data_IF_224891703713
#
_entry.id   IF_224891703713
#
_cell.length_a   1.000
_cell.length_b   1.000
_cell.length_c   1.000
_cell.angle_alpha   90.00
_cell.angle_beta   90.00
_cell.angle_gamma   90.00
#
_symmetry.space_group_name_H-M   'P 1'
#
loop_
_entity.id
_entity.type
_entity.pdbx_description
1 polymer ?
#
# COMPACT_ATOMS: atom_id res chain seq x y z
N UNK A 1 -16.25 88.97 11.26
CA UNK A 1 -16.60 88.88 9.64
C UNK A 1 -15.59 87.78 9.55
N UNK A 2 -16.11 86.54 9.54
CA UNK A 2 -17.40 85.97 8.79
C UNK A 2 -17.12 85.44 7.32
N UNK A 3 -16.67 84.50 6.79
CA UNK A 3 -17.15 83.90 5.41
C UNK A 3 -16.41 84.64 4.08
N UNK A 4 -15.15 83.86 4.12
CA UNK A 4 -15.32 82.86 2.43
C UNK A 4 -14.53 82.32 2.50
N UNK A 5 -15.40 80.79 3.00
CA UNK A 5 -14.81 79.79 2.66
C UNK A 5 -15.28 79.45 1.04
N UNK A 6 -14.77 79.53 0.22
CA UNK A 6 -15.05 78.46 -1.11
C UNK A 6 -13.65 78.99 -1.77
N UNK A 7 -13.36 77.79 -2.59
CA UNK A 7 -11.76 78.05 -3.28
C UNK A 7 -10.67 77.26 -3.05
N UNK A 8 -10.68 76.46 -2.22
CA UNK A 8 -9.24 76.28 -1.77
C UNK A 8 -9.91 74.29 -3.01
N UNK A 9 -9.37 74.65 -4.25
CA UNK A 9 -9.70 73.37 -5.21
C UNK A 9 -8.78 72.98 -5.54
N UNK A 10 -8.16 72.04 -4.40
CA UNK A 10 -6.73 71.07 -4.17
C UNK A 10 -6.48 70.13 -5.55
N UNK A 11 -5.34 70.45 -6.53
CA UNK A 11 -5.32 69.75 -7.70
C UNK A 11 -5.02 68.44 -7.20
N UNK A 12 -4.84 67.94 -5.63
CA UNK A 12 -4.60 66.26 -5.31
C UNK A 12 -5.45 65.24 -6.07
N UNK A 13 -6.51 65.71 -5.74
CA UNK A 13 -8.23 64.42 -6.06
C UNK A 13 -7.80 63.90 -7.22
N UNK A 14 -7.88 64.43 -7.95
CA UNK A 14 -7.78 63.89 -9.65
C UNK A 14 -6.42 63.20 -10.16
N UNK A 15 -5.43 63.59 -9.63
CA UNK A 15 -3.78 63.31 -9.62
C UNK A 15 -4.09 61.82 -9.11
N UNK A 16 -4.38 61.72 -8.11
CA UNK A 16 -4.85 60.23 -7.47
C UNK A 16 -5.80 59.23 -7.57
N UNK A 17 -7.12 59.67 -8.76
CA UNK A 17 -7.65 59.04 -9.21
C UNK A 17 -7.26 58.41 -10.67
N UNK A 18 -6.25 59.03 -11.44
CA UNK A 18 -6.10 58.95 -12.51
C UNK A 18 -4.51 58.00 -12.32
N UNK A 19 -3.77 58.44 -11.15
CA UNK A 19 -2.76 57.26 -11.12
C UNK A 19 -3.08 56.09 -10.25
N UNK A 20 -4.52 55.66 -9.49
CA UNK A 20 -4.96 54.41 -9.10
C UNK A 20 -5.60 54.15 -10.74
N UNK A 21 -6.12 54.48 -11.41
CA UNK A 21 -6.55 53.93 -12.87
C UNK A 21 -5.79 53.62 -13.93
N UNK A 22 -4.68 54.08 -13.94
CA UNK A 22 -3.43 53.87 -14.53
C UNK A 22 -2.77 52.61 -13.84
N UNK A 23 -2.42 52.09 -12.65
CA UNK A 23 -2.30 51.19 -12.15
C UNK A 23 -3.10 49.72 -12.22
N UNK A 24 -4.91 49.78 -12.25
CA UNK A 24 -5.53 49.07 -12.31
C UNK A 24 -5.31 48.78 -13.99
N UNK A 25 -5.08 49.68 -14.79
CA UNK A 25 -4.91 48.98 -16.22
C UNK A 25 -3.44 48.55 -16.57
N UNK A 26 -2.07 48.80 -15.80
CA UNK A 26 -1.04 48.16 -15.97
C UNK A 26 -1.16 46.53 -14.83
N UNK A 27 -1.93 46.28 -14.31
CA UNK A 27 -2.13 45.64 -13.19
C UNK A 27 -3.23 44.24 -14.14
N UNK A 28 -3.86 45.10 -14.48
CA UNK A 28 -5.21 44.29 -15.98
C UNK A 28 -4.17 43.61 -17.50
N UNK A 29 -3.22 44.47 -17.64
CA UNK A 29 -2.28 44.49 -18.31
C UNK A 29 -1.51 43.42 -18.05
N UNK A 30 -0.68 43.31 -17.28
CA UNK A 30 0.01 41.92 -16.23
C UNK A 30 -0.94 40.89 -16.31
N UNK A 31 -1.87 41.00 -15.55
CA UNK A 31 -2.51 39.74 -15.97
C UNK A 31 -2.92 38.89 -16.78
N UNK A 32 -3.62 39.94 -17.77
CA UNK A 32 -3.43 39.65 -19.42
C UNK A 32 -2.37 38.94 -20.32
N UNK A 33 -1.21 39.47 -20.03
CA UNK A 33 -0.59 38.71 -20.25
C UNK A 33 0.19 37.72 -19.79
N UNK A 34 0.13 37.16 -18.54
CA UNK A 34 0.30 36.21 -17.33
C UNK A 34 -0.72 35.15 -18.22
N UNK A 35 -1.94 35.13 -18.43
CA UNK A 35 -3.20 34.46 -18.95
C UNK A 35 -2.55 34.15 -20.27
N UNK A 36 -2.38 34.95 -21.36
CA UNK A 36 -2.06 34.78 -22.60
C UNK A 36 -0.39 33.41 -22.96
N UNK A 37 0.49 34.03 -21.91
CA UNK A 37 1.58 33.24 -21.66
C UNK A 37 1.27 32.12 -21.14
N UNK A 38 0.24 31.72 -20.17
CA UNK A 38 -0.12 30.16 -19.68
C UNK A 38 -0.87 29.35 -21.00
N UNK A 39 -1.66 30.46 -21.56
CA UNK A 39 -2.60 29.71 -22.90
C UNK A 39 -1.42 29.28 -24.22
N UNK A 40 -0.25 30.19 -24.09
CA UNK A 40 0.30 29.88 -25.29
C UNK A 40 1.03 28.70 -24.73
N UNK A 41 1.80 28.53 -23.11
CA UNK A 41 2.25 27.06 -23.01
C UNK A 41 1.34 25.59 -22.74
N UNK A 42 -0.06 26.17 -22.09
CA UNK A 42 -0.82 24.90 -22.60
C UNK A 42 -1.00 24.34 -24.18
N UNK A 43 -1.16 25.68 -25.14
CA UNK A 43 -1.30 24.98 -26.55
C UNK A 43 -0.40 24.24 -27.29
N UNK A 44 1.15 24.78 -26.44
CA UNK A 44 2.44 24.11 -26.88
C UNK A 44 2.52 22.25 -27.07
N UNK A 45 2.13 22.60 -25.23
CA UNK A 45 1.85 21.31 -24.50
C UNK A 45 1.04 20.10 -25.84
N UNK A 46 -0.25 20.74 -25.89
CA UNK A 46 -1.46 20.35 -27.00
C UNK A 46 -1.38 20.10 -27.89
N UNK A 47 -0.45 20.56 -28.51
CA UNK A 47 0.55 20.49 -30.16
C UNK A 47 1.43 19.34 -30.02
N UNK A 48 2.48 19.50 -29.07
CA UNK A 48 3.22 18.17 -28.61
C UNK A 48 2.93 16.89 -28.65
N UNK A 49 1.35 16.84 -27.58
CA UNK A 49 0.94 15.66 -27.12
C UNK A 49 0.02 15.41 -28.59
N UNK A 50 -0.65 16.26 -29.08
CA UNK A 50 -1.42 15.84 -30.81
C UNK A 50 0.04 15.78 -31.56
N UNK A 51 1.21 15.81 -31.93
CA UNK A 51 1.98 15.21 -32.64
C UNK A 51 2.50 13.92 -32.23
N UNK A 52 2.78 13.55 -30.99
CA UNK A 52 2.90 12.03 -30.53
C UNK A 52 1.95 11.40 -30.71
N UNK A 53 0.74 11.79 -30.44
CA UNK A 53 -0.81 10.64 -30.81
C UNK A 53 -0.62 10.86 -32.09
N UNK A 54 -0.78 11.36 -33.38
CA UNK A 54 -1.01 11.00 -35.02
C UNK A 54 0.94 10.40 -35.44
N UNK A 55 1.90 10.71 -34.42
CA UNK A 55 3.16 9.51 -34.82
C UNK A 55 2.48 8.05 -34.27
N UNK A 56 1.83 7.90 -33.43
CA UNK A 56 1.39 6.45 -32.30
C UNK A 56 0.62 6.14 -33.70
N UNK A 57 -0.59 6.92 -34.22
CA UNK A 57 -1.66 6.43 -34.85
C UNK A 57 -1.07 5.94 -36.41
N UNK A 58 0.06 6.74 -37.29
CA UNK A 58 0.98 6.24 -38.55
C UNK A 58 1.44 4.63 -37.79
N UNK A 59 2.21 4.44 -36.88
CA UNK A 59 2.68 3.34 -36.38
C UNK A 59 1.81 2.32 -36.07
N UNK A 60 0.58 2.44 -35.71
CA UNK A 60 -0.57 1.90 -35.71
C UNK A 60 -1.01 0.90 -36.86
N UNK A 61 -1.30 2.18 -38.11
CA UNK A 61 -1.78 1.81 -39.60
C UNK A 61 -0.66 0.75 -40.43
N UNK A 62 0.62 1.13 -40.04
CA UNK A 62 1.57 0.96 -40.86
C UNK A 62 1.84 -0.51 -40.12
N UNK A 63 1.80 -0.91 -38.82
CA UNK A 63 1.31 -2.63 -38.33
C UNK A 63 0.17 -3.03 -38.83
N UNK A 64 -0.77 -2.67 -38.86
CA UNK A 64 -2.42 -3.20 -39.74
C UNK A 64 -2.18 -3.57 -40.89
N UNK A 65 -1.64 -2.48 -41.67
CA UNK A 65 -1.06 -3.03 -43.19
C UNK A 65 -0.13 -4.11 -43.32
N UNK A 66 0.29 -4.38 -42.76
CA UNK A 66 1.46 -5.32 -42.86
C UNK A 66 0.67 -6.61 -42.13
N UNK A 67 0.12 -6.41 -40.92
CA UNK A 67 -0.93 -7.38 -40.66
C UNK A 67 -1.88 -8.28 -41.98
N UNK A 68 -2.39 -7.17 -42.68
CA UNK A 68 -2.95 -7.28 -43.73
C UNK A 68 -2.77 -8.01 -44.84
N UNK A 69 -1.39 -7.82 -44.87
CA UNK A 69 -0.24 -8.43 -46.14
C UNK A 69 0.38 -9.45 -45.65
N UNK A 70 -0.27 -9.90 -44.64
CA UNK A 70 0.46 -10.96 -43.86
C UNK A 70 -1.21 -12.15 -43.95
N UNK A 71 -2.00 -11.64 -43.66
CA UNK A 71 -3.27 -12.57 -43.46
C UNK A 71 -3.89 -12.76 -44.71
N UNK A 72 -3.43 -12.19 -45.90
CA UNK A 72 -3.85 -12.47 -47.27
C UNK A 72 -3.32 -13.94 -47.82
N UNK A 73 -2.45 -14.23 -47.08
CA UNK A 73 -1.57 -15.75 -47.13
C UNK A 73 -2.63 -16.52 -46.13
N UNK A 74 -3.62 -17.61 -46.68
CA UNK A 74 -4.15 -18.70 -45.75
C UNK A 74 -2.69 -19.24 -44.83
N UNK A 75 -1.89 -19.86 -44.93
CA UNK A 75 -0.68 -20.17 -43.78
C UNK A 75 -0.48 -19.41 -42.96
N UNK A 76 0.07 -18.04 -43.80
CA UNK A 76 1.00 -17.08 -43.15
C UNK A 76 -0.46 -16.88 -41.83
N UNK A 77 -1.62 -16.63 -42.57
CA UNK A 77 -2.63 -16.25 -41.77
C UNK A 77 -2.73 -17.33 -40.21
N UNK A 78 -2.90 -18.21 -40.37
CA UNK A 78 -2.77 -19.61 -39.70
C UNK A 78 -1.62 -19.68 -38.74
N UNK A 79 -0.35 -19.40 -39.03
CA UNK A 79 0.88 -19.11 -38.21
C UNK A 79 0.65 -17.99 -36.92
N UNK A 80 0.28 -16.66 -37.86
CA UNK A 80 -0.01 -15.39 -37.59
C UNK A 80 -1.21 -15.84 -35.75
N UNK A 81 -2.19 -16.43 -36.74
CA UNK A 81 -3.21 -16.67 -35.31
C UNK A 81 -2.33 -17.37 -34.27
N UNK A 82 -1.60 -18.54 -34.62
CA UNK A 82 -0.83 -19.40 -33.39
C UNK A 82 -0.40 -18.41 -32.41
N UNK A 83 0.73 -17.44 -33.28
CA UNK A 83 1.85 -16.18 -32.77
C UNK A 83 1.11 -15.68 -31.55
N UNK A 84 -0.46 -15.00 -32.26
CA UNK A 84 -1.13 -14.44 -31.04
C UNK A 84 -1.90 -14.60 -29.54
N UNK A 85 -1.91 -15.94 -30.06
CA UNK A 85 -2.74 -17.18 -29.74
C UNK A 85 -1.63 -17.37 -28.16
N UNK A 86 -0.71 -17.56 -28.69
CA UNK A 86 0.73 -17.16 -27.64
C UNK A 86 0.97 -16.32 -26.71
N UNK A 87 0.89 -15.22 -27.22
CA UNK A 87 1.11 -14.17 -26.87
C UNK A 87 -0.20 -13.75 -25.98
N UNK A 88 -1.56 -13.85 -26.13
CA UNK A 88 -2.28 -14.11 -25.36
C UNK A 88 -2.26 -15.19 -24.17
N UNK A 89 -1.75 -16.01 -24.10
CA UNK A 89 -1.10 -16.95 -22.76
C UNK A 89 -0.24 -16.40 -21.98
N UNK A 90 0.77 -15.91 -22.93
CA UNK A 90 1.86 -14.99 -21.82
C UNK A 90 1.10 -13.91 -21.38
N UNK A 91 0.32 -13.07 -21.66
CA UNK A 91 -0.58 -12.42 -21.45
C UNK A 91 -1.49 -12.73 -20.31
N UNK A 92 -1.82 -13.75 -20.42
CA UNK A 92 -2.77 -14.70 -19.33
C UNK A 92 -2.31 -15.31 -17.84
N UNK A 93 -1.12 -16.04 -17.94
CA UNK A 93 -0.34 -16.00 -16.58
C UNK A 93 0.46 -14.99 -16.43
N UNK A 94 1.13 -13.83 -17.09
CA UNK A 94 1.50 -12.56 -16.46
C UNK A 94 0.36 -11.33 -15.26
N UNK A 95 -0.97 -11.48 -15.88
CA UNK A 95 -1.85 -11.28 -15.11
C UNK A 95 -1.88 -11.48 -14.19
N UNK A 96 -2.35 -13.04 -14.17
CA UNK A 96 -2.12 -13.97 -13.25
C UNK A 96 -1.21 -13.52 -12.24
N UNK A 97 -0.09 -13.76 -12.22
CA UNK A 97 1.17 -13.53 -11.59
C UNK A 97 0.94 -12.26 -10.66
N UNK A 98 0.91 -11.35 -11.50
CA UNK A 98 0.40 -9.38 -11.14
C UNK A 98 -0.55 -9.50 -9.74
N UNK A 99 -2.24 -10.49 -10.21
CA UNK A 99 -3.32 -10.56 -9.57
C UNK A 99 -3.04 -10.98 -8.19
N UNK A 100 -2.35 -12.38 -8.00
CA UNK A 100 -1.63 -12.85 -7.05
C UNK A 100 -0.76 -12.03 -6.31
N UNK A 101 0.43 -11.45 -6.88
CA UNK A 101 1.18 -10.62 -5.90
C UNK A 101 0.75 -9.35 -5.22
N UNK A 102 -0.80 -8.26 -6.01
CA UNK A 102 -1.36 -7.80 -5.43
C UNK A 102 -2.00 -8.34 -4.25
N UNK A 103 -2.89 -9.48 -4.37
CA UNK A 103 -3.98 -9.94 -3.01
C UNK A 103 -2.81 -10.74 -2.17
N UNK A 104 -1.75 -11.17 -2.54
CA UNK A 104 -1.06 -11.16 -1.09
C UNK A 104 -0.65 -10.40 -0.65
N UNK A 105 0.41 -9.12 -1.41
CA UNK A 105 0.76 -7.90 -0.11
C UNK A 105 -0.79 -7.42 0.42
N UNK A 106 -2.06 -6.92 -0.38
CA UNK A 106 -3.16 -6.62 0.36
C UNK A 106 -3.29 -7.81 1.51
N UNK A 107 -3.42 -8.57 1.24
CA UNK A 107 -3.36 -9.63 2.61
C UNK A 107 -2.62 -9.62 3.74
N UNK A 108 -1.03 -9.03 3.42
CA UNK A 108 -0.17 -8.98 4.24
C UNK A 108 -0.25 -7.91 5.42
N UNK A 109 -0.69 -6.78 4.53
CA UNK A 109 -0.59 -5.89 4.56
C UNK A 109 -1.39 -5.25 6.16
N UNK A 110 -2.87 -5.71 5.81
CA UNK A 110 -3.99 -5.96 7.02
C UNK A 110 -3.56 -6.78 7.33
N UNK A 111 -2.61 -8.17 7.95
CA UNK A 111 -2.30 -9.01 8.92
C UNK A 111 -1.38 -7.69 9.71
N UNK A 112 -0.28 -7.43 9.25
CA UNK A 112 0.61 -6.90 10.04
C UNK A 112 0.14 -5.53 10.77
N UNK A 113 -0.41 -4.45 9.86
CA UNK A 113 -1.27 -3.70 10.43
C UNK A 113 -2.39 -4.19 11.12
N UNK A 114 -3.09 -5.13 11.59
CA UNK A 114 -4.05 -5.32 12.47
C UNK A 114 -2.76 -6.01 13.96
N UNK A 115 -2.12 -6.51 13.67
CA UNK A 115 -1.08 -7.14 14.78
C UNK A 115 -0.65 -5.95 15.20
N UNK A 116 -0.10 -4.97 14.64
CA UNK A 116 0.81 -3.65 15.30
C UNK A 116 -0.31 -2.77 16.12
N UNK A 117 -1.38 -2.71 15.43
CA UNK A 117 -2.78 -2.40 15.99
C UNK A 117 -3.19 -2.88 17.35
N UNK A 118 -3.30 -3.99 17.47
CA UNK A 118 -3.52 -5.16 18.70
C UNK A 118 -2.82 -4.72 19.83
N UNK A 119 -0.99 -4.97 19.37
CA UNK A 119 -0.25 -5.02 20.50
C UNK A 119 -0.30 -3.36 21.05
N UNK A 120 -0.33 -2.12 20.22
CA UNK A 120 -0.74 -0.98 20.86
C UNK A 120 -2.26 -0.43 21.42
N UNK A 121 -3.13 -1.33 21.19
CA UNK A 121 -4.49 -1.34 22.07
C UNK A 121 -3.53 -2.06 23.36
N UNK A 122 -3.60 -3.40 23.36
CA UNK A 122 -2.87 -3.83 24.56
C UNK A 122 -2.01 -3.04 25.49
N UNK A 123 -1.18 -2.18 25.05
CA UNK A 123 0.04 -1.38 25.76
C UNK A 123 -0.94 -0.16 26.17
N UNK A 124 -2.06 0.25 25.67
CA UNK A 124 -2.79 1.79 25.77
C UNK A 124 -3.27 1.13 26.83
N UNK A 125 -4.05 -0.19 26.62
CA UNK A 125 -5.02 -0.47 28.37
C UNK A 125 -4.46 -0.75 29.27
N UNK A 126 -2.99 -1.06 29.27
CA UNK A 126 -2.03 -1.51 30.41
C UNK A 126 -1.63 -0.19 31.29
N UNK A 127 -1.35 0.67 30.23
CA UNK A 127 -1.45 2.38 30.95
C UNK A 127 -2.60 2.65 31.48
N UNK A 128 -3.40 2.68 30.46
CA UNK A 128 -5.02 3.30 31.66
C UNK A 128 -5.46 2.44 32.98
N UNK A 129 -4.75 0.98 32.67
CA UNK A 129 -5.14 0.38 33.99
C UNK A 129 -4.41 0.65 35.24
N UNK A 130 -2.68 1.27 35.03
CA UNK A 130 -1.93 1.97 36.18
C UNK A 130 -2.95 2.94 36.19
N UNK A 131 -3.25 4.31 35.71
CA UNK A 131 -3.84 5.40 35.62
C UNK A 131 -4.66 5.14 36.38
N UNK A 132 -5.95 3.86 36.20
CA UNK A 132 -6.92 4.01 36.48
C UNK A 132 -7.35 3.89 38.37
N UNK A 133 -6.09 2.36 38.42
CA UNK A 133 -5.79 2.34 39.86
C UNK A 133 -5.33 3.87 40.79
N UNK A 134 -4.39 4.03 40.36
CA UNK A 134 -4.13 5.57 40.23
C UNK A 134 -5.10 6.20 40.49
N UNK A 135 -5.76 6.89 40.16
CA UNK A 135 -7.22 7.51 40.46
C UNK A 135 -8.18 7.05 41.45
N UNK A 136 -8.68 5.76 41.41
CA UNK A 136 -9.18 5.58 42.30
C UNK A 136 -8.58 5.86 43.66
N UNK A 137 -7.49 5.23 43.91
CA UNK A 137 -6.25 5.61 44.69
C UNK A 137 -6.61 7.09 45.25
N UNK A 138 -6.10 7.98 44.66
CA UNK A 138 -6.77 8.77 44.37
C UNK A 138 -7.98 9.80 45.24
N UNK A 139 -8.89 9.24 44.96
CA UNK A 139 -10.33 9.46 44.96
C UNK A 139 -10.80 8.73 46.33
N UNK A 140 -10.09 7.54 47.14
CA UNK A 140 -10.37 7.02 48.22
C UNK A 140 -9.77 7.94 49.08
N UNK A 141 -8.44 8.91 48.88
CA UNK A 141 -7.87 9.52 49.62
C UNK A 141 -8.53 11.23 49.87
N UNK A 142 -9.32 11.53 48.65
CA UNK A 142 -10.41 13.02 49.08
C UNK A 142 -11.50 12.55 49.65
N UNK A 143 -12.06 11.55 49.43
CA UNK A 143 -13.37 11.11 50.54
C UNK A 143 -13.04 11.14 51.61
N UNK A 144 -11.73 10.24 52.08
CA UNK A 144 -11.07 9.93 53.18
C UNK A 144 -11.15 11.88 53.76
N UNK A 145 -10.20 12.40 53.42
CA UNK A 145 -9.98 13.87 53.66
C UNK A 145 -11.29 14.86 53.86
N UNK A 146 -12.56 14.53 52.93
CA UNK A 146 -13.87 15.04 53.05
C UNK A 146 -14.30 14.83 54.62
N UNK A 147 -14.62 13.73 54.83
CA UNK A 147 -14.77 13.05 55.68
C UNK A 147 -13.92 13.47 57.14
N UNK A 148 -12.90 13.70 57.25
CA UNK A 148 -12.14 14.53 58.41
C UNK A 148 -12.16 16.11 58.35
N UNK A 149 -12.52 16.43 57.17
CA UNK A 149 -13.09 17.64 57.33
C UNK A 149 -14.77 18.11 57.88
N UNK A 150 -15.24 17.41 57.71
CA UNK A 150 -16.68 17.18 58.05
C UNK A 150 -16.82 16.84 59.75
N UNK A 151 -16.21 16.03 60.01
CA UNK A 151 -15.94 15.46 61.19
C UNK A 151 -15.59 16.48 62.42
N UNK A 152 -14.05 17.37 61.82
CA UNK A 152 -13.93 18.83 62.68
C UNK A 152 -15.12 19.53 62.26
N UNK A 153 -15.30 19.78 61.56
CA UNK A 153 -16.18 20.89 61.14
C UNK A 153 -17.61 20.65 62.27
N UNK A 154 -18.27 19.64 62.32
CA UNK A 154 -18.77 19.03 63.93
C UNK A 154 -18.64 18.60 65.07
N UNK A 155 -17.25 18.80 65.12
CA UNK A 155 -17.10 19.20 66.18
C UNK A 155 -16.86 20.65 66.86
N UNK A 156 -16.42 21.79 65.77
CA UNK A 156 -16.33 23.05 66.30
C UNK A 156 -17.70 23.51 66.67
N UNK A 157 -18.71 23.05 65.61
CA UNK A 157 -20.27 23.15 65.98
C UNK A 157 -20.87 23.19 67.18
N UNK A 158 -20.24 21.80 67.85
CA UNK A 158 -20.74 21.14 69.08
C UNK A 158 -19.50 21.47 70.23
N UNK A 159 -18.72 22.50 70.15
CA UNK A 159 -17.90 23.04 71.24
C UNK A 159 -18.89 24.42 71.74
N UNK A 160 -18.73 24.81 73.39
CA UNK A 160 -19.31 25.67 73.85
C UNK A 160 -18.95 27.06 74.15
N UNK A 161 -19.24 27.97 74.14
CA UNK A 161 -18.38 29.24 73.88
C UNK A 161 -17.47 29.45 74.13
N UNK A 162 -16.98 29.06 75.64
CA UNK A 162 -15.42 29.74 76.58
C UNK A 162 -14.83 28.29 75.07
N UNK A 163 -14.91 27.44 75.17
CA UNK A 163 -13.76 26.14 75.00
C UNK A 163 -13.86 26.44 73.02
N UNK A 164 -14.91 27.25 72.45
CA UNK A 164 -14.85 27.81 71.41
C UNK A 164 -13.52 28.98 70.85
N UNK A 165 -13.72 30.04 71.61
CA UNK A 165 -12.67 30.89 72.03
C UNK A 165 -11.17 30.07 72.01
N UNK A 166 -11.35 29.30 73.29
CA UNK A 166 -9.64 29.12 73.07
C UNK A 166 -9.44 28.29 72.40
N UNK A 167 -10.14 26.98 71.94
CA UNK A 167 -9.29 25.90 70.94
C UNK A 167 -9.67 26.14 69.91
N UNK A 168 -10.90 26.74 69.52
CA UNK A 168 -11.86 26.84 68.01
C UNK A 168 -10.29 27.65 66.88
N UNK A 169 -9.72 28.22 66.85
CA UNK A 169 -8.75 28.62 66.11
C UNK A 169 -7.86 27.14 65.83
N UNK A 170 -7.52 26.85 66.74
CA UNK A 170 -6.58 25.66 66.25
C UNK A 170 -7.28 24.55 65.50
N UNK A 171 -8.48 24.25 65.77
CA UNK A 171 -9.56 23.54 65.29
C UNK A 171 -9.79 23.93 63.66
N UNK A 172 -9.73 24.96 63.68
CA UNK A 172 -9.95 26.21 62.28
C UNK A 172 -8.87 26.03 61.18
N UNK A 173 -7.55 26.35 61.64
CA UNK A 173 -5.90 26.52 61.62
C UNK A 173 -6.07 24.61 60.42
N UNK A 174 -6.37 23.74 61.12
CA UNK A 174 -6.54 21.83 61.09
C UNK A 174 -7.27 22.13 59.63
N UNK A 175 -8.59 22.41 59.56
CA UNK A 175 -9.49 22.32 58.63
C UNK A 175 -9.37 22.93 57.56
N UNK A 176 -8.56 24.20 57.56
CA UNK A 176 -7.79 25.33 56.66
C UNK A 176 -6.54 24.21 56.08
N UNK A 177 -5.83 23.07 56.80
CA UNK A 177 -5.24 22.68 56.05
C UNK A 177 -5.35 21.44 55.57
N UNK A 178 -6.78 20.41 56.17
CA UNK A 178 -7.45 19.78 55.19
C UNK A 178 -8.03 19.74 53.84
N UNK A 179 -8.30 21.04 53.74
CA UNK A 179 -8.67 21.75 52.45
C UNK A 179 -8.07 22.12 51.80
N UNK A 180 -6.44 22.23 51.68
CA UNK A 180 -5.47 22.51 51.02
C UNK A 180 -4.74 21.60 50.35
N UNK A 181 -5.01 20.27 51.42
CA UNK A 181 -4.65 19.29 51.08
C UNK A 181 -5.89 18.66 50.08
N UNK A 182 -6.94 18.85 50.27
CA UNK A 182 -7.45 18.54 49.33
C UNK A 182 -8.06 18.87 47.76
N UNK A 183 -7.72 20.34 47.74
CA UNK A 183 -7.32 21.43 46.60
C UNK A 183 -6.24 20.80 45.96
N UNK A 184 -4.89 20.21 46.77
CA UNK A 184 -3.76 19.55 46.08
C UNK A 184 -3.83 18.29 45.27
N UNK A 185 -4.82 17.40 46.11
CA UNK A 185 -5.04 16.64 45.80
C UNK A 185 -6.20 16.47 44.37
N UNK A 186 -7.60 17.05 44.34
CA UNK A 186 -8.16 17.61 42.97
C UNK A 186 -7.71 17.60 41.54
N UNK A 187 -6.24 18.94 41.83
CA UNK A 187 -5.39 18.82 40.96
C UNK A 187 -4.45 17.79 40.55
N UNK A 188 -4.30 17.24 41.51
CA UNK A 188 -3.86 15.84 40.94
C UNK A 188 -4.29 14.69 40.44
N UNK A 189 -6.14 14.53 40.58
CA UNK A 189 -7.10 13.94 40.02
C UNK A 189 -7.44 14.68 39.02
N UNK A 190 -7.18 15.78 38.87
CA UNK A 190 -7.43 16.19 37.11
C UNK A 190 -6.08 16.35 36.24
N UNK A 191 -4.97 16.43 36.80
CA UNK A 191 -4.22 15.90 35.80
C UNK A 191 -3.88 14.16 35.58
N UNK A 192 -4.58 13.08 36.78
CA UNK A 192 -4.27 11.77 35.78
C UNK A 192 -5.62 11.73 34.92
N UNK A 193 -6.57 12.98 34.89
CA UNK A 193 -7.68 12.84 33.80
C UNK A 193 -7.16 12.96 32.61
N UNK A 194 -6.53 14.10 32.56
CA UNK A 194 -6.04 14.75 31.49
C UNK A 194 -4.98 13.78 30.94
N UNK A 195 -4.16 13.36 31.64
CA UNK A 195 -3.31 11.93 30.78
C UNK A 195 -3.76 11.19 30.47
N UNK A 196 -4.89 10.74 31.15
CA UNK A 196 -5.65 9.95 30.43
C UNK A 196 -6.55 10.02 29.16
N UNK A 197 -7.12 11.07 29.19
CA UNK A 197 -7.64 11.86 27.89
C UNK A 197 -6.51 12.04 26.91
N UNK A 198 -5.39 12.52 27.14
CA UNK A 198 -4.31 12.46 26.03
C UNK A 198 -4.13 10.76 25.52
N UNK A 199 -3.89 10.01 26.28
CA UNK A 199 -3.54 8.18 25.53
C UNK A 199 -5.11 7.81 25.80
N UNK A 200 -5.79 8.38 25.47
CA UNK A 200 -7.13 8.06 24.67
C UNK A 200 -7.28 8.73 23.48
N UNK A 201 -6.56 9.43 23.55
CA UNK A 201 -6.82 10.47 21.53
C UNK A 201 -5.41 10.29 21.16
N UNK A 202 -4.58 9.41 21.50
CA UNK A 202 -3.44 8.64 20.68
C UNK A 202 -3.67 7.75 19.46
N UNK A 203 -3.34 8.14 18.35
CA UNK A 203 -3.70 7.66 17.15
C UNK A 203 -3.27 6.40 16.99
N UNK A 204 -3.95 5.42 16.46
CA UNK A 204 -2.97 3.70 16.23
C UNK A 204 -1.98 3.78 15.21
N UNK A 205 -0.86 2.89 15.19
CA UNK A 205 0.03 2.85 14.68
C UNK A 205 -0.32 2.31 13.34
N UNK A 206 0.38 3.20 12.02
CA UNK A 206 0.18 2.63 11.10
C UNK A 206 1.35 1.93 10.29
N UNK A 207 1.37 0.54 9.64
CA UNK A 207 2.99 0.12 8.57
C UNK A 207 3.41 1.07 8.10
N UNK A 208 4.40 1.49 7.96
CA UNK A 208 5.42 2.18 6.85
C UNK A 208 5.40 0.92 5.83
N UNK A 209 5.09 0.26 5.25
CA UNK A 209 5.53 -0.97 4.31
C UNK A 209 5.36 -2.30 5.41
N UNK A 210 5.61 -2.99 4.05
CA UNK A 210 5.60 -4.54 4.07
C UNK A 210 7.06 -4.61 5.00
N UNK A 211 6.93 -5.76 6.35
CA UNK A 211 8.41 -5.50 6.90
C UNK A 211 8.86 -7.22 5.80
N UNK A 212 10.65 -7.14 6.42
CA UNK A 212 11.41 -7.49 4.91
C UNK A 212 11.01 -9.37 4.61
N UNK A 213 10.23 -9.54 5.99
CA UNK A 213 10.42 -11.13 5.89
C UNK A 213 8.90 -11.44 4.87
N UNK A 214 7.75 -10.30 5.17
CA UNK A 214 6.69 -10.57 4.61
C UNK A 214 6.86 -10.29 2.76
N UNK A 215 8.29 -9.54 2.49
CA UNK A 215 8.24 -9.14 1.14
C UNK A 215 8.99 -10.50 0.62
N UNK A 216 10.10 -10.99 1.02
CA UNK A 216 10.47 -12.25 0.46
C UNK A 216 9.53 -13.20 0.35
N UNK A 217 8.56 -13.85 1.45
CA UNK A 217 7.95 -14.41 1.21
C UNK A 217 6.26 -14.30 0.18
N UNK A 218 6.35 -12.96 -0.10
CA UNK A 218 5.47 -12.30 -1.44
C UNK A 218 6.54 -13.04 -2.55
N UNK A 219 7.18 -12.53 -3.05
CA UNK A 219 8.47 -12.88 -3.75
C UNK A 219 8.43 -14.21 -3.77
N UNK A 220 8.73 -15.87 -3.01
CA UNK A 220 9.03 -16.97 -2.83
C UNK A 220 7.18 -17.55 -3.39
N UNK A 221 6.33 -16.83 -2.89
CA UNK A 221 5.29 -16.96 -3.59
C UNK A 221 4.72 -16.73 -4.89
N UNK A 222 5.36 -15.42 -5.67
CA UNK A 222 5.28 -15.29 -6.85
C UNK A 222 6.01 -16.26 -7.69
N UNK A 223 6.93 -16.56 -7.11
CA UNK A 223 7.88 -17.38 -8.18
C UNK A 223 7.62 -18.88 -8.11
N UNK A 224 6.76 -19.16 -7.12
CA UNK A 224 6.10 -20.70 -7.26
C UNK A 224 5.18 -20.86 -7.67
N UNK A 225 3.94 -19.77 -8.03
CA UNK A 225 3.26 -19.56 -9.11
C UNK A 225 3.67 -19.47 -10.21
N UNK A 226 4.55 -18.67 -10.69
CA UNK A 226 5.27 -18.45 -12.64
C UNK A 226 6.42 -20.23 -12.35
N UNK A 227 6.38 -20.48 -11.34
CA UNK A 227 6.60 -22.13 -11.77
C UNK A 227 5.63 -23.37 -11.87
N UNK A 228 4.94 -23.33 -11.04
CA UNK A 228 3.37 -23.97 -11.73
C UNK A 228 2.98 -23.58 -12.99
N UNK A 229 2.90 -22.14 -13.48
CA UNK A 229 1.96 -21.76 -14.80
C UNK A 229 3.55 -22.52 -15.77
N UNK A 230 4.72 -22.37 -15.83
CA UNK A 230 5.19 -23.07 -16.71
C UNK A 230 5.44 -24.68 -16.74
N UNK A 231 4.94 -25.43 -15.16
CA UNK A 231 4.61 -26.81 -15.88
C UNK A 231 3.31 -26.98 -15.93
N UNK A 232 2.42 -25.77 -16.02
CA UNK A 232 0.73 -26.39 -16.31
C UNK A 232 0.89 -26.23 -18.31
N UNK A 233 1.37 -25.71 -18.93
CA UNK A 233 1.42 -24.89 -20.00
C UNK A 233 3.59 -25.46 -20.89
N UNK A 234 3.89 -26.39 -19.72
CA UNK A 234 5.05 -27.34 -20.16
C UNK A 234 5.07 -28.18 -21.10
N UNK A 235 3.95 -28.64 -21.63
CA UNK A 235 3.31 -30.11 -22.43
C UNK A 235 3.22 -29.27 -23.70
N UNK A 236 3.49 -30.23 -24.49
CA UNK A 236 3.67 -29.55 -25.84
C UNK A 236 4.79 -28.55 -26.22
N UNK A 237 5.51 -27.85 -25.08
CA UNK A 237 6.64 -26.42 -25.63
C UNK A 237 5.95 -25.59 -25.62
N UNK A 238 4.89 -25.31 -24.96
CA UNK A 238 3.74 -24.13 -25.27
C UNK A 238 4.49 -22.88 -24.40
N UNK A 239 5.17 -22.82 -23.05
CA UNK A 239 5.56 -21.62 -22.53
C UNK A 239 6.79 -21.56 -23.34
N UNK A 240 7.75 -22.58 -23.94
CA UNK A 240 8.53 -21.42 -24.58
C UNK A 240 8.27 -21.27 -26.14
N UNK A 241 6.85 -21.43 -26.24
CA UNK A 241 6.76 -20.85 -27.76
C UNK A 241 6.18 -19.48 -27.27
N UNK A 242 5.31 -19.39 -26.20
CA UNK A 242 4.87 -18.19 -25.67
C UNK A 242 5.80 -16.84 -25.26
N UNK A 243 7.28 -17.57 -24.58
CA UNK A 243 8.43 -16.94 -24.22
C UNK A 243 9.01 -16.48 -25.65
N UNK A 244 8.80 -17.05 -26.75
CA UNK A 244 9.28 -16.82 -27.64
C UNK A 244 8.67 -15.86 -28.57
N UNK A 245 7.30 -15.64 -28.26
CA UNK A 245 6.11 -15.29 -29.48
C UNK A 245 6.46 -13.38 -28.88
N UNK A 246 7.01 -13.50 -27.27
CA UNK A 246 6.78 -11.84 -26.89
C UNK A 246 8.56 -11.06 -27.58
N UNK A 247 9.64 -12.31 -27.66
CA UNK A 247 11.10 -11.89 -27.91
C UNK A 247 11.05 -11.66 -29.68
N UNK A 248 10.34 -12.62 -30.39
CA UNK A 248 10.01 -12.35 -31.98
C UNK A 248 8.88 -12.01 -32.25
N UNK A 249 9.05 -11.10 -33.79
CA UNK A 249 7.77 -10.34 -34.61
C UNK A 249 7.51 -11.76 -35.32
N UNK A 250 6.01 -11.96 -35.34
CA UNK A 250 5.28 -12.63 -36.01
C UNK A 250 5.48 -13.08 -37.64
N UNK A 251 6.41 -12.62 -38.07
CA UNK A 251 6.77 -12.78 -39.03
C UNK A 251 8.05 -13.89 -39.41
N UNK A 252 8.75 -13.79 -38.17
CA UNK A 252 10.51 -15.03 -37.98
C UNK A 252 9.63 -16.04 -37.24
N UNK A 253 8.23 -16.45 -36.46
CA UNK A 253 7.67 -17.57 -36.51
C UNK A 253 7.09 -18.61 -37.11
N UNK A 254 6.90 -19.44 -37.10
CA UNK A 254 6.88 -20.60 -38.03
C UNK A 254 6.21 -21.98 -37.39
N UNK A 255 4.84 -22.14 -37.19
CA UNK A 255 4.15 -23.52 -35.96
C UNK A 255 4.13 -24.73 -37.06
N UNK A 256 4.33 -24.53 -38.16
CA UNK A 256 3.51 -25.94 -38.93
C UNK A 256 2.84 -25.71 -40.16
N UNK A 257 2.07 -26.45 -40.75
CA UNK A 257 1.24 -26.45 -41.24
C UNK A 257 -0.08 -25.43 -40.82
N UNK A 258 -1.20 -26.14 -42.01
CA UNK A 258 -2.35 -24.80 -41.66
C UNK A 258 -3.01 -26.13 -40.17
N UNK A 259 -2.91 -27.52 -40.45
CA UNK A 259 -3.56 -28.43 -39.35
C UNK A 259 -2.84 -28.43 -38.33
N UNK A 260 -1.31 -28.16 -38.32
CA UNK A 260 -0.23 -27.82 -37.14
C UNK A 260 -1.03 -26.88 -36.23
N UNK A 261 -1.07 -25.89 -37.19
CA UNK A 261 -1.32 -24.16 -36.35
C UNK A 261 -2.94 -24.84 -35.67
N UNK A 262 -3.96 -25.45 -36.53
CA UNK A 262 -5.38 -25.76 -35.53
C UNK A 262 -5.09 -26.23 -34.49
N UNK A 263 -4.10 -27.47 -34.30
CA UNK A 263 -4.40 -28.13 -33.55
C UNK A 263 -3.86 -27.28 -32.05
N UNK A 264 -2.66 -26.31 -32.62
CA UNK A 264 -2.04 -25.47 -31.88
C UNK A 264 -2.91 -24.74 -30.98
N UNK A 265 -3.84 -24.13 -31.48
CA UNK A 265 -4.52 -22.74 -30.85
C UNK A 265 -5.78 -23.80 -30.19
N UNK A 266 -6.39 -25.02 -30.52
CA UNK A 266 -7.50 -26.02 -29.48
C UNK A 266 -6.66 -26.49 -28.66
N UNK A 267 -4.96 -26.38 -28.40
CA UNK A 267 -4.42 -26.83 -27.33
C UNK A 267 -4.28 -25.95 -26.32
N UNK A 268 -3.75 -24.51 -26.79
CA UNK A 268 -3.57 -23.33 -26.20
C UNK A 268 -5.34 -22.98 -25.47
N UNK A 269 -6.07 -23.01 -26.12
CA UNK A 269 -7.42 -22.66 -25.54
C UNK A 269 -7.95 -23.53 -24.64
N UNK A 270 -7.54 -24.89 -24.85
CA UNK A 270 -8.27 -26.23 -23.48
C UNK A 270 -7.19 -25.64 -22.14
N UNK A 271 -5.78 -25.45 -22.14
CA UNK A 271 -4.81 -24.97 -21.21
C UNK A 271 -5.54 -23.95 -20.97
N UNK A 272 -5.63 -22.83 -21.17
CA UNK A 272 -5.90 -21.41 -20.64
C UNK A 272 -7.64 -22.02 -20.05
N UNK A 273 -8.11 -22.51 -20.64
CA UNK A 273 -9.50 -22.99 -19.63
C UNK A 273 -9.46 -23.82 -18.49
N UNK A 274 -8.08 -24.61 -18.69
CA UNK A 274 -8.23 -25.46 -17.18
C UNK A 274 -7.73 -24.35 -16.28
N UNK A 275 -7.17 -23.15 -16.23
CA UNK A 275 -6.74 -22.27 -15.31
C UNK A 275 -8.15 -21.78 -14.44
N UNK A 276 -9.21 -22.51 -14.70
CA UNK A 276 -10.00 -21.89 -14.04
C UNK A 276 -10.30 -22.44 -12.78
N UNK A 277 -9.67 -24.03 -12.58
CA UNK A 277 -9.79 -24.77 -11.36
C UNK A 277 -9.17 -23.97 -10.21
N UNK A 278 -9.45 -22.58 -9.65
CA UNK A 278 -8.39 -21.80 -8.89
C UNK A 278 -7.90 -22.63 -7.69
N UNK A 279 -8.21 -23.89 -6.72
CA UNK A 279 -8.39 -24.29 -5.79
C UNK A 279 -7.13 -25.60 -5.56
N UNK A 280 -6.81 -26.23 -6.83
CA UNK A 280 -5.87 -27.14 -7.29
C UNK A 280 -4.49 -26.12 -7.38
N UNK A 281 -4.47 -25.11 -8.20
CA UNK A 281 -3.65 -24.55 -8.58
C UNK A 281 -3.22 -23.61 -6.99
N UNK A 282 -4.15 -23.02 -6.19
CA UNK A 282 -3.68 -22.81 -5.10
C UNK A 282 -2.72 -23.50 -4.03
N UNK A 283 -3.31 -25.03 -3.91
CA UNK A 283 -2.52 -26.41 -3.17
C UNK A 283 -1.36 -26.68 -3.68
N UNK A 284 -1.14 -26.25 -4.87
CA UNK A 284 0.14 -26.61 -5.61
C UNK A 284 1.36 -25.55 -5.16
N UNK A 285 0.90 -24.23 -5.45
CA UNK A 285 1.45 -22.92 -5.02
C UNK A 285 2.09 -22.96 -3.67
N UNK A 286 0.64 -23.05 -2.79
CA UNK A 286 1.21 -23.21 -1.39
C UNK A 286 2.74 -24.79 -1.31
N UNK A 287 2.20 -25.80 -1.28
CA UNK A 287 3.19 -26.55 -1.41
C UNK A 287 4.93 -26.33 -2.31
N UNK A 288 4.49 -25.59 -3.31
CA UNK A 288 5.52 -25.18 -3.64
C UNK A 288 6.74 -23.80 -3.27
N UNK A 289 6.08 -23.05 -2.82
CA UNK A 289 5.96 -21.43 -1.53
C UNK A 289 7.10 -22.72 -0.33
N UNK A 290 6.15 -23.29 0.05
CA UNK A 290 6.95 -24.09 1.14
C UNK A 290 8.35 -24.79 0.95
N UNK A 291 8.59 -25.16 -0.40
CA UNK A 291 9.62 -25.81 -0.81
C UNK A 291 10.86 -24.98 -1.09
N UNK A 292 10.32 -23.65 -1.51
CA UNK A 292 10.95 -22.74 -2.15
C UNK A 292 12.06 -22.14 -0.53
N UNK A 293 10.81 -21.67 0.05
CA UNK A 293 11.29 -21.16 1.83
C UNK A 293 12.86 -22.25 2.24
N UNK A 294 12.93 -23.24 1.73
CA UNK A 294 13.81 -23.85 2.47
C UNK A 294 14.91 -24.28 1.53
N UNK A 295 14.43 -24.22 -0.37
CA UNK A 295 15.97 -24.56 -0.78
C UNK A 295 16.69 -23.21 -1.18
N UNK A 296 16.05 -21.67 -1.44
CA UNK A 296 16.32 -20.12 -1.64
C UNK A 296 17.31 -19.78 -1.00
N UNK A 297 18.50 -19.33 -1.12
CA UNK A 297 18.97 -18.31 -0.52
C UNK A 297 18.85 -16.72 -0.92
N UNK A 298 19.72 -15.81 0.18
CA UNK A 298 19.44 -14.66 -0.57
C UNK A 298 20.78 -14.00 -0.32
N UNK A 299 21.43 -12.67 -1.20
CA UNK A 299 22.26 -12.37 -1.28
C UNK A 299 22.90 -11.61 0.02
N UNK A 300 21.77 -11.09 0.73
CA UNK A 300 22.48 -10.43 2.12
C UNK A 300 21.45 -10.35 3.27
N UNK A 301 21.04 -10.06 4.14
CA UNK A 301 19.94 -9.74 5.36
C UNK A 301 18.79 -8.60 4.60
N UNK A 302 19.21 -7.98 3.47
CA UNK A 302 18.69 -6.62 2.84
C UNK A 302 17.32 -7.02 2.26
N UNK A 303 18.09 -7.78 0.82
CA UNK A 303 17.89 -8.35 -0.17
C UNK A 303 16.23 -9.50 -0.07
N UNK A 304 15.19 -8.77 -1.01
CA UNK A 304 13.95 -9.58 -1.41
C UNK A 304 13.55 -10.32 -2.10
N UNK A 305 14.22 -10.24 -2.77
CA UNK A 305 14.68 -11.22 -4.39
C UNK A 305 15.66 -12.18 -4.02
N UNK A 306 15.71 -13.53 -4.28
CA UNK A 306 16.26 -14.21 -3.82
C UNK A 306 17.00 -14.46 -4.92
N UNK A 307 18.53 -14.88 -4.74
CA UNK A 307 19.61 -15.42 -6.02
C UNK A 307 19.14 -16.26 -7.10
N UNK A 308 19.12 -16.11 -8.23
CA UNK A 308 18.73 -16.89 -9.75
C UNK A 308 19.19 -18.40 -9.60
N UNK A 309 20.49 -18.39 -9.15
CA UNK A 309 21.22 -19.64 -9.50
C UNK A 309 20.32 -20.66 -8.66
N UNK A 310 19.44 -20.18 -7.52
CA UNK A 310 18.61 -21.38 -6.59
C UNK A 310 17.54 -21.74 -7.77
N UNK A 311 17.04 -21.44 -9.00
CA UNK A 311 16.34 -21.73 -9.91
C UNK A 311 16.67 -22.24 -10.91
N UNK A 312 17.34 -23.28 -10.88
CA UNK A 312 18.13 -23.52 -12.25
C UNK A 312 17.34 -24.59 -12.46
N UNK A 313 16.56 -25.60 -11.70
CA UNK A 313 15.43 -26.75 -12.57
C UNK A 313 14.17 -26.44 -11.60
N UNK A 314 12.82 -26.62 -11.98
CA UNK A 314 11.85 -26.91 -11.73
C UNK A 314 11.09 -28.60 -11.56
N UNK A 315 11.29 -28.88 -10.25
CA UNK A 315 11.13 -30.29 -10.09
C UNK A 315 9.48 -30.08 -10.33
N UNK A 316 8.55 -31.59 -10.74
CA UNK A 316 7.35 -31.68 -11.73
C UNK A 316 6.47 -31.87 -10.43
N UNK A 317 6.95 -32.29 -10.03
CA UNK A 317 5.91 -32.75 -7.79
C UNK A 317 7.26 -32.12 -7.17
N UNK A 318 6.51 -31.66 -6.26
CA UNK A 318 7.58 -31.21 -5.13
C UNK A 318 7.80 -32.00 -4.05
N UNK A 319 8.90 -32.62 -3.42
CA UNK A 319 9.45 -33.34 -2.93
C UNK A 319 8.92 -33.00 -1.34
N UNK A 320 8.03 -34.33 -0.69
CA UNK A 320 7.88 -34.69 0.43
C UNK A 320 8.57 -34.18 1.09
N UNK A 321 8.53 -33.00 2.37
CA UNK A 321 9.55 -33.19 3.34
C UNK A 321 9.85 -34.09 4.14
N UNK A 322 8.52 -35.15 4.31
CA UNK A 322 8.40 -35.85 5.81
C UNK A 322 8.34 -37.29 5.50
N UNK A 323 9.00 -37.96 3.97
CA UNK A 323 8.87 -38.68 3.52
C UNK A 323 10.45 -39.62 3.56
N UNK A 324 11.31 -39.96 4.54
CA UNK A 324 12.48 -40.86 4.17
C UNK A 324 12.67 -42.17 3.60
N UNK A 325 11.14 -42.33 2.57
CA UNK A 325 11.69 -43.28 1.39
C UNK A 325 12.41 -42.61 0.11
N UNK A 326 12.87 -43.47 -0.19
CA UNK A 326 13.71 -43.42 -1.25
C UNK A 326 12.42 -43.81 -2.63
N UNK A 327 11.71 -42.82 -3.31
CA UNK A 327 10.88 -43.19 -4.04
C UNK A 327 11.91 -43.41 -5.49
N UNK A 328 11.59 -44.16 -6.35
CA UNK A 328 12.39 -44.39 -7.58
C UNK A 328 12.29 -43.14 -8.75
N UNK A 329 13.11 -42.48 -8.55
CA UNK A 329 13.05 -41.71 -9.83
C UNK A 329 12.18 -41.91 -11.13
N UNK A 330 11.93 -42.14 -11.84
CA UNK A 330 11.19 -42.40 -13.15
C UNK A 330 11.80 -41.06 -13.95
N UNK A 331 12.45 -41.71 -14.93
CA UNK A 331 12.93 -40.74 -16.30
C UNK A 331 12.40 -39.47 -16.49
N UNK A 332 10.89 -39.46 -16.50
CA UNK A 332 9.99 -38.48 -16.59
C UNK A 332 9.47 -37.76 -15.53
N UNK A 333 10.50 -37.95 -14.17
CA UNK A 333 10.45 -36.86 -13.00
C UNK A 333 12.09 -36.00 -13.02
N UNK A 334 12.58 -35.76 -13.90
CA UNK A 334 13.63 -34.93 -14.34
C UNK A 334 12.93 -33.21 -14.14
N UNK A 335 13.79 -32.56 -13.43
CA UNK A 335 13.51 -31.29 -13.10
C UNK A 335 13.67 -30.68 -14.99
N UNK A 336 12.30 -29.77 -14.80
CA UNK A 336 12.29 -28.91 -16.35
C UNK A 336 13.88 -27.62 -16.28
N UNK A 337 14.52 -27.73 -16.50
CA UNK A 337 15.40 -26.44 -16.39
C UNK A 337 15.01 -25.53 -17.48
N UNK A 338 14.01 -24.84 -16.97
CA UNK A 338 13.72 -23.27 -16.59
C UNK A 338 14.06 -22.65 -15.41
N UNK A 339 14.64 -21.29 -16.08
CA UNK A 339 14.70 -20.46 -15.02
C UNK A 339 14.07 -19.21 -14.86
N UNK A 340 13.07 -19.45 -14.09
CA UNK A 340 11.61 -18.70 -13.84
C UNK A 340 11.98 -17.03 -13.70
N UNK A 341 13.33 -17.20 -12.62
CA UNK A 341 13.97 -15.69 -12.34
C UNK A 341 14.43 -15.16 -13.47
N UNK A 342 15.62 -15.67 -13.70
CA UNK A 342 16.66 -15.00 -14.55
C UNK A 342 15.95 -14.59 -16.21
N UNK A 343 14.97 -15.93 -16.61
CA UNK A 343 14.16 -15.74 -17.76
C UNK A 343 13.26 -15.04 -18.00
N UNK A 344 12.59 -13.88 -16.98
CA UNK A 344 11.55 -13.48 -16.62
C UNK A 344 10.34 -14.03 -17.28
N UNK A 345 10.29 -15.03 -16.42
CA UNK A 345 8.79 -15.94 -16.92
C UNK A 345 7.55 -14.74 -16.62
N UNK A 346 6.82 -14.89 -17.47
CA UNK A 346 5.82 -13.98 -16.72
C UNK A 346 5.48 -12.75 -16.39
N UNK A 347 7.01 -12.21 -17.04
CA UNK A 347 6.97 -10.72 -16.48
C UNK A 347 7.67 -10.45 -14.75
N UNK A 348 7.56 -11.81 -13.85
CA UNK A 348 7.85 -11.81 -12.59
C UNK A 348 8.50 -10.70 -11.98
N UNK A 349 10.18 -10.02 -12.88
CA UNK A 349 10.75 -9.39 -12.44
C UNK A 349 10.21 -7.59 -12.26
N UNK A 350 8.50 -7.29 -12.87
CA UNK A 350 7.68 -6.33 -12.44
C UNK A 350 6.89 -6.30 -11.07
N UNK A 351 6.73 -7.38 -10.95
CA UNK A 351 5.85 -8.00 -9.63
C UNK A 351 6.24 -7.76 -8.52
N UNK A 352 7.67 -8.09 -8.52
CA UNK A 352 8.20 -8.96 -6.98
C UNK A 352 9.06 -7.38 -6.11
N UNK A 353 8.84 -7.63 -4.79
CA UNK A 353 8.97 -6.53 -3.86
C UNK A 353 10.54 -6.14 -3.56
#
# INVERSE_FOLDING_TARGET
>A
MAELASLIKLPGRQSEQSDEELQKLFSNRATVKRELSALRRERHELLDKLKEQEGAIIRVREQLESLERLLANPLAAANAMVYFQLRHLWRVGAQRVEQFSNELRAQRERKERAKLQEAALEKRKHRLDILNDKLQSLLIKDRNLAHEVETHQKRLEAMNGIARIFKGPAVKRRIGGLNNGREALQARIEEVKETQAKINAEPLPDISGLSLESRRLINLAVLALAQELVLHFGEHNLVNFAKSSTEKPVADMKFGDRRDCDRLVERIRGRISELDDQKAIADAVKARTDYLLVETSFADEKTTVPLSEGFVGIPPEVPSLTSGGVQQKRASDAPLRVNVLADDYWDVLKVLL
#
